data_IF_856493049618
#
_entry.id   IF_856493049618
#
_cell.length_a   1.000
_cell.length_b   1.000
_cell.length_c   1.000
_cell.angle_alpha   90.00
_cell.angle_beta   90.00
_cell.angle_gamma   90.00
#
_symmetry.space_group_name_H-M   'P 1'
#
loop_
_entity.id
_entity.type
_entity.pdbx_description
1 polymer ?
#
# COMPACT_ATOMS: atom_id res chain seq x y z
N UNK A 1 9.65 -9.89 -6.82
CA UNK A 1 9.60 -10.89 -6.11
C UNK A 1 8.00 -11.02 -5.09
N UNK A 2 7.08 -9.71 -5.03
CA UNK A 2 6.09 -10.17 -4.51
C UNK A 2 4.76 -10.75 -5.33
N UNK A 3 4.71 -10.13 -6.72
CA UNK A 3 4.25 -10.14 -7.53
C UNK A 3 4.08 -12.27 -7.79
N UNK A 4 5.05 -13.02 -7.53
CA UNK A 4 5.00 -14.30 -7.67
C UNK A 4 4.13 -14.83 -6.47
N UNK A 5 4.54 -14.36 -5.21
CA UNK A 5 3.84 -14.83 -3.91
C UNK A 5 2.33 -14.84 -4.37
N UNK A 6 2.20 -13.84 -4.53
CA UNK A 6 1.03 -13.38 -4.63
C UNK A 6 -0.49 -14.13 -5.64
N UNK A 7 0.78 -14.71 -7.27
CA UNK A 7 0.27 -15.31 -7.87
C UNK A 7 0.23 -17.69 -7.54
N UNK A 8 1.03 -17.63 -6.15
CA UNK A 8 1.04 -18.70 -5.60
C UNK A 8 0.07 -18.98 -4.51
N UNK A 9 -0.60 -17.55 -4.21
CA UNK A 9 -1.63 -17.39 -3.24
C UNK A 9 -2.85 -17.07 -3.88
N UNK A 10 -3.73 -17.19 -4.52
CA UNK A 10 -4.65 -16.62 -5.16
C UNK A 10 -5.61 -16.76 -4.09
N UNK A 11 -6.09 -17.11 -3.46
CA UNK A 11 -6.96 -16.78 -2.20
C UNK A 11 -7.05 -15.06 -1.10
N UNK A 12 -5.99 -14.72 -1.83
CA UNK A 12 -5.52 -13.28 -0.73
C UNK A 12 -5.87 -12.33 -2.09
N UNK A 13 -5.93 -12.24 -3.64
CA UNK A 13 -6.75 -11.31 -4.46
C UNK A 13 -7.97 -10.73 -4.28
N UNK A 14 -8.59 -11.02 -3.69
CA UNK A 14 -10.12 -10.81 -3.16
C UNK A 14 -9.40 -9.56 -1.46
N UNK A 15 -9.12 -9.87 -0.88
CA UNK A 15 -8.22 -9.12 0.28
C UNK A 15 -7.85 -7.92 -0.41
N UNK A 16 -7.23 -8.09 -1.98
CA UNK A 16 -6.56 -7.07 -2.30
C UNK A 16 -7.51 -5.96 -3.36
N UNK A 17 -8.20 -6.46 -3.40
CA UNK A 17 -9.35 -5.81 -3.52
C UNK A 17 -10.68 -5.01 -2.93
N UNK A 18 -10.31 -4.90 -1.57
CA UNK A 18 -10.88 -5.04 -0.68
C UNK A 18 -10.47 -3.64 -0.18
N UNK A 19 -11.74 -2.34 -0.34
CA UNK A 19 -11.68 -1.65 0.40
C UNK A 19 -11.01 -0.57 1.91
N UNK A 20 -11.34 -2.27 2.83
CA UNK A 20 -10.98 -1.97 3.61
C UNK A 20 -9.49 -2.53 4.44
N UNK A 21 -9.14 -3.39 3.85
CA UNK A 21 -8.03 -3.65 3.76
C UNK A 21 -7.19 -2.75 3.16
N UNK A 22 -7.35 -1.74 2.26
CA UNK A 22 -6.41 -0.42 1.58
C UNK A 22 -6.11 0.13 2.84
N UNK A 23 -7.80 0.65 3.37
CA UNK A 23 -7.61 1.85 4.15
C UNK A 23 -6.79 1.36 5.30
N UNK A 24 -6.91 0.32 5.68
CA UNK A 24 -5.96 -0.02 7.41
C UNK A 24 -4.46 -0.52 7.03
N UNK A 25 -4.13 -1.15 5.60
CA UNK A 25 -2.77 -1.04 5.44
C UNK A 25 -2.24 0.34 5.20
N UNK A 26 -3.15 0.87 4.33
CA UNK A 26 -2.50 2.66 4.30
C UNK A 26 -2.16 3.22 5.65
N UNK A 27 -3.04 3.47 6.55
CA UNK A 27 -2.77 3.82 7.82
C UNK A 27 -1.64 3.49 8.80
N UNK A 28 -0.98 2.35 8.71
CA UNK A 28 -0.10 1.90 9.44
C UNK A 28 1.20 2.23 8.83
N UNK A 29 1.30 1.96 7.23
CA UNK A 29 2.01 2.56 6.22
C UNK A 29 2.16 3.89 6.76
N UNK A 30 1.23 4.95 6.65
CA UNK A 30 1.75 6.43 6.66
C UNK A 30 2.36 6.17 8.37
N UNK A 31 1.55 6.03 9.28
CA UNK A 31 1.96 5.42 10.77
C UNK A 31 3.58 5.05 10.90
N UNK A 32 4.46 4.59 9.84
CA UNK A 32 5.77 3.65 10.39
C UNK A 32 6.20 5.03 9.81
N UNK A 33 5.82 5.19 8.44
CA UNK A 33 6.81 6.42 7.45
C UNK A 33 7.00 7.77 8.64
N UNK A 34 5.40 7.79 9.46
CA UNK A 34 5.74 9.39 10.36
C UNK A 34 6.80 8.52 11.98
N UNK A 35 6.96 7.59 11.75
CA UNK A 35 7.68 7.54 12.88
C UNK A 35 9.52 7.66 12.05
N UNK A 36 9.52 7.00 11.18
CA UNK A 36 10.64 7.05 10.69
C UNK A 36 11.20 8.28 10.05
N UNK A 37 10.21 9.46 9.55
CA UNK A 37 10.72 10.17 9.06
C UNK A 37 10.77 11.59 10.42
N UNK A 38 9.61 11.45 11.47
CA UNK A 38 9.39 12.13 12.03
C UNK A 38 8.54 13.72 11.85
N UNK A 39 7.94 13.45 10.36
CA UNK A 39 7.28 14.36 9.65
C UNK A 39 5.42 14.36 10.04
N UNK A 40 4.67 14.47 10.26
CA UNK A 40 3.34 14.42 10.90
C UNK A 40 2.29 15.01 9.82
N UNK A 41 1.40 14.36 9.91
CA UNK A 41 -0.09 15.00 9.33
C UNK A 41 0.63 15.65 7.93
N UNK A 42 1.34 14.98 6.94
CA UNK A 42 1.54 15.03 5.61
C UNK A 42 1.11 14.16 4.56
N UNK A 43 0.89 12.99 5.18
CA UNK A 43 0.13 11.62 4.62
C UNK A 43 -1.22 11.89 4.06
N UNK A 44 -2.09 11.57 2.81
CA UNK A 44 -3.19 11.16 2.79
C UNK A 44 -4.16 10.63 3.86
N UNK A 45 -5.86 10.44 4.09
CA UNK A 45 -6.20 9.89 5.04
C UNK A 45 -6.18 7.96 4.18
N UNK A 46 -6.38 8.51 3.07
CA UNK A 46 -5.90 6.93 2.51
C UNK A 46 -4.97 7.01 1.24
N UNK A 47 -4.73 6.02 0.69
CA UNK A 47 -3.45 5.63 -0.33
C UNK A 47 -4.60 5.98 -1.76
N UNK A 48 -3.31 7.04 -2.17
CA UNK A 48 -3.73 7.91 -3.54
C UNK A 48 -3.39 7.36 -4.66
N UNK A 49 -2.83 5.66 -4.52
CA UNK A 49 -1.99 5.12 -5.97
C UNK A 49 -2.97 4.06 -5.68
N UNK A 50 -2.73 3.41 -7.47
CA UNK A 50 -3.67 2.38 -7.02
C UNK A 50 -2.24 0.98 -6.81
N UNK A 51 -3.25 -0.42 -7.34
CA UNK A 51 -2.23 -1.55 -7.05
C UNK A 51 -1.43 -1.70 -8.15
N UNK A 52 -1.66 -1.15 -9.48
CA UNK A 52 -0.74 -1.26 -10.34
C UNK A 52 0.23 -0.39 -10.23
N UNK A 53 0.51 1.10 -9.73
CA UNK A 53 1.24 1.82 -9.65
C UNK A 53 2.13 1.58 -8.44
N UNK A 54 1.18 0.47 -7.13
CA UNK A 54 1.85 0.33 -6.39
C UNK A 54 3.04 -0.96 -6.32
N UNK A 55 2.40 -1.71 -7.60
CA UNK A 55 3.06 -2.68 -7.63
C UNK A 55 4.27 -2.97 -8.96
N UNK A 56 4.23 -1.29 -9.39
CA UNK A 56 4.98 -1.03 -10.86
C UNK A 56 6.57 -0.52 -10.08
N UNK A 57 7.02 -1.90 -10.55
CA UNK A 57 9.03 -1.00 -9.90
C UNK A 57 9.68 0.02 -10.74
N UNK A 58 9.01 0.45 -11.46
CA UNK A 58 9.37 2.20 -11.59
C UNK A 58 8.55 3.47 -11.74
N UNK A 59 7.52 2.58 -10.75
CA UNK A 59 6.99 3.89 -9.80
C UNK A 59 7.49 4.48 -8.59
N UNK A 60 7.60 5.99 -8.79
CA UNK A 60 8.20 6.73 -7.35
C UNK A 60 7.01 8.10 -8.00
N UNK A 61 6.12 8.21 -6.59
CA UNK A 61 5.65 9.45 -6.26
C UNK A 61 5.95 10.63 -5.98
N UNK A 62 5.78 11.67 -7.10
CA UNK A 62 5.47 13.55 -7.43
C UNK A 62 5.62 13.61 -6.04
#
# INVERSE_FOLDING_TARGET
MIMRRLNNTPSLKPELANAEFWLESWADAARIAENETGILNVFPEACPWDFDQVMSPEFWPE
#
